data_IF_928073904170
#
_entry.id   IF_928073904170
#
_cell.length_a   1.000
_cell.length_b   1.000
_cell.length_c   1.000
_cell.angle_alpha   90.00
_cell.angle_beta   90.00
_cell.angle_gamma   90.00
#
_symmetry.space_group_name_H-M   'P 1'
#
loop_
_entity.id
_entity.type
_entity.pdbx_description
1 polymer ?
#
# COMPACT_ATOMS: atom_id res chain seq x y z
N UNK A 1 13.69 -10.43 -2.18
CA UNK A 1 13.62 -8.97 -2.03
C UNK A 1 12.66 -8.69 -2.94
N UNK A 2 11.70 -7.65 -2.49
CA UNK A 2 11.10 -7.41 -3.72
C UNK A 2 10.66 -5.81 -3.30
N UNK A 3 10.44 -4.69 -4.26
CA UNK A 3 10.08 -3.36 -3.31
C UNK A 3 8.57 -3.69 -4.29
N UNK A 4 7.99 -2.71 -3.21
CA UNK A 4 6.45 -2.69 -3.95
C UNK A 4 5.69 -1.36 -3.83
N UNK A 5 5.21 -0.50 -4.47
CA UNK A 5 5.07 0.81 -3.83
C UNK A 5 3.19 0.37 -3.61
N UNK A 6 2.83 0.83 -1.80
CA UNK A 6 1.51 0.18 -1.83
C UNK A 6 1.17 1.27 -1.03
N UNK A 7 -0.20 1.23 -0.83
CA UNK A 7 -1.15 2.66 -0.63
C UNK A 7 -0.99 2.73 1.22
N UNK A 8 -0.14 3.70 1.38
CA UNK A 8 -0.05 4.13 2.69
C UNK A 8 -0.80 5.10 3.08
N UNK A 9 -0.96 5.56 4.42
CA UNK A 9 -2.64 6.44 4.75
C UNK A 9 -2.59 7.19 4.23
N UNK A 10 -1.87 8.32 3.86
CA UNK A 10 -1.97 9.28 3.72
C UNK A 10 -2.71 9.07 1.65
N UNK A 11 -2.17 8.03 1.28
CA UNK A 11 -2.81 7.71 0.06
C UNK A 11 -4.44 6.82 -0.26
N UNK A 12 -4.57 6.55 1.30
CA UNK A 12 -5.76 6.30 1.45
C UNK A 12 -7.09 7.22 2.03
N UNK A 13 -6.39 8.58 2.79
CA UNK A 13 -7.32 9.28 3.14
C UNK A 13 -7.54 10.04 1.35
N UNK A 14 -6.32 10.23 0.58
CA UNK A 14 -6.69 11.06 -0.91
C UNK A 14 -7.65 10.16 -1.15
N UNK A 15 -7.67 8.45 -1.53
CA UNK A 15 -8.68 7.81 -2.08
C UNK A 15 -9.83 8.11 -1.08
N UNK A 16 -10.20 8.29 -0.32
CA UNK A 16 -11.44 8.50 0.31
C UNK A 16 -12.01 10.25 0.22
N UNK A 17 -11.14 11.02 -0.04
CA UNK A 17 -11.99 12.48 -0.10
C UNK A 17 -11.55 12.53 -1.89
N UNK A 18 -11.38 11.69 -2.78
CA UNK A 18 -10.87 12.30 -4.07
C UNK A 18 -11.53 11.17 -4.67
N UNK A 19 -11.60 9.82 -4.17
CA UNK A 19 -11.78 8.92 -5.53
C UNK A 19 -10.94 8.06 -6.27
N UNK A 20 -9.92 8.55 -6.48
CA UNK A 20 -8.71 8.16 -7.07
C UNK A 20 -7.43 8.62 -6.41
N UNK A 21 -6.56 7.94 -6.84
CA UNK A 21 -4.95 7.47 -5.89
C UNK A 21 -3.80 8.57 -6.64
N UNK A 22 -3.89 8.29 -7.87
CA UNK A 22 -2.70 9.33 -8.32
C UNK A 22 -3.31 10.00 -9.28
N UNK A 23 -2.46 11.01 -10.21
CA UNK A 23 -3.24 12.08 -10.56
C UNK A 23 -3.60 11.05 -11.76
N UNK A 24 -4.86 11.81 -12.34
CA UNK A 24 -5.25 10.98 -13.93
C UNK A 24 -4.48 12.06 -15.22
N UNK A 25 -3.41 10.86 -15.96
CA UNK A 25 -2.84 11.39 -17.30
C UNK A 25 -3.81 12.30 -17.69
N UNK A 26 -3.86 13.49 -18.18
CA UNK A 26 -4.55 14.16 -19.28
C UNK A 26 -4.35 13.79 -20.89
N UNK A 27 -5.30 13.68 -21.78
CA UNK A 27 -4.72 13.51 -23.57
C UNK A 27 -3.65 14.77 -23.53
N UNK A 28 -3.41 15.13 -22.92
CA UNK A 28 -2.34 16.19 -23.25
C UNK A 28 -1.36 15.05 -23.18
N UNK A 29 -1.11 14.94 -21.30
CA UNK A 29 0.20 13.86 -20.68
C UNK A 29 0.72 12.43 -22.21
N UNK A 30 -0.48 12.25 -22.55
CA UNK A 30 -0.22 10.80 -23.42
C UNK A 30 0.00 11.84 -24.85
N UNK A 31 -0.19 12.39 -25.09
CA UNK A 31 0.34 13.10 -26.78
C UNK A 31 1.60 13.44 -26.58
N UNK A 32 2.17 14.34 -25.20
CA UNK A 32 3.10 14.27 -24.67
C UNK A 32 4.15 13.36 -25.09
N UNK A 33 3.72 11.91 -24.67
CA UNK A 33 4.40 10.58 -24.67
C UNK A 33 4.37 9.66 -25.81
N UNK A 34 4.04 10.58 -26.77
CA UNK A 34 4.16 9.63 -27.97
C UNK A 34 5.70 9.60 -28.31
N UNK A 35 6.50 8.86 -28.57
CA UNK A 35 7.97 8.66 -28.72
C UNK A 35 8.58 8.56 -27.25
N UNK A 36 8.17 8.28 -26.15
CA UNK A 36 8.56 7.62 -25.29
C UNK A 36 8.13 6.42 -24.44
N UNK A 37 9.22 5.47 -24.22
CA UNK A 37 7.98 3.99 -23.56
C UNK A 37 7.13 4.18 -22.67
N UNK A 38 6.34 4.01 -22.33
CA UNK A 38 5.63 3.28 -21.80
C UNK A 38 5.65 3.37 -20.31
N UNK A 39 6.96 3.80 -19.76
CA UNK A 39 7.53 2.74 -18.19
C UNK A 39 6.72 4.44 -17.44
N UNK A 40 6.42 5.63 -17.92
CA UNK A 40 6.05 6.77 -16.59
C UNK A 40 4.46 7.25 -16.56
N UNK A 41 3.67 6.09 -17.14
CA UNK A 41 2.22 5.59 -16.62
C UNK A 41 2.20 5.43 -15.29
N UNK A 42 2.06 6.24 -14.07
CA UNK A 42 1.76 5.86 -13.02
C UNK A 42 0.93 4.73 -12.27
N UNK A 43 1.12 3.67 -12.73
CA UNK A 43 0.27 2.61 -12.32
C UNK A 43 -0.31 2.57 -11.13
N UNK A 44 -1.89 2.50 -10.39
CA UNK A 44 -2.41 2.94 -9.32
C UNK A 44 -1.66 2.08 -8.61
N UNK A 45 -1.36 2.04 -7.34
CA UNK A 45 -0.77 1.49 -6.08
C UNK A 45 -1.71 0.44 -5.60
N UNK A 46 -2.00 -0.96 -5.61
CA UNK A 46 -2.55 -1.46 -5.21
C UNK A 46 -2.67 -1.83 -3.49
N UNK A 47 -3.55 -2.02 -2.50
CA UNK A 47 -4.03 -2.32 -1.82
C UNK A 47 -2.24 -3.17 -1.30
N UNK A 48 -2.24 -3.37 0.32
CA UNK A 48 -1.69 -4.46 0.79
C UNK A 48 -2.44 -5.81 0.76
N UNK A 49 -3.47 -5.76 1.37
CA UNK A 49 -4.46 -6.92 1.08
C UNK A 49 -4.32 -7.65 -0.45
N UNK A 50 -4.32 -6.84 -1.61
CA UNK A 50 -4.66 -7.47 -2.94
C UNK A 50 -2.95 -8.13 -3.46
N UNK A 51 -1.92 -7.13 -2.71
CA UNK A 51 -0.74 -7.55 -2.99
C UNK A 51 -0.21 -8.98 -2.21
N UNK A 52 -0.57 -9.29 -1.26
CA UNK A 52 -0.53 -10.57 -0.30
C UNK A 52 -1.50 -11.59 -0.61
N UNK A 53 -2.69 -11.02 -0.96
CA UNK A 53 -3.24 -12.40 -1.94
C UNK A 53 -2.66 -12.63 -3.36
N UNK A 54 -2.19 -11.83 -3.81
CA UNK A 54 -0.96 -12.21 -5.26
C UNK A 54 -0.24 -13.21 -4.61
N UNK A 55 0.39 -13.00 -3.67
CA UNK A 55 1.84 -13.15 -3.11
C UNK A 55 1.95 -14.80 -2.92
N UNK A 56 0.20 -14.54 -1.86
CA UNK A 56 0.06 -16.27 -1.16
C UNK A 56 -0.61 -16.97 -1.98
N UNK A 57 -1.26 -16.70 -3.55
CA UNK A 57 -1.79 -17.19 -4.74
C UNK A 57 -0.60 -17.53 -5.88
N UNK A 58 0.70 -17.00 -6.08
CA UNK A 58 2.00 -17.30 -6.26
C UNK A 58 2.52 -17.97 -5.47
N UNK A 59 2.23 -18.71 -4.19
CA UNK A 59 2.80 -19.41 -2.76
C UNK A 59 4.32 -18.94 -2.39
N UNK A 60 3.97 -17.57 -2.23
CA UNK A 60 5.25 -17.12 -1.22
C UNK A 60 4.52 -16.52 0.11
N UNK A 61 5.43 -17.31 1.00
CA UNK A 61 5.18 -16.74 2.19
C UNK A 61 5.61 -15.17 2.66
N UNK A 62 4.65 -14.28 3.36
CA UNK A 62 5.47 -13.35 3.34
C UNK A 62 6.24 -13.42 4.95
N UNK A 63 7.45 -12.97 5.00
CA UNK A 63 8.23 -13.28 6.26
C UNK A 63 8.17 -11.71 7.00
N UNK A 64 8.55 -10.45 6.39
CA UNK A 64 8.73 -9.68 6.80
C UNK A 64 8.14 -8.33 5.81
N UNK A 65 7.86 -7.05 6.44
CA UNK A 65 7.33 -5.99 5.50
C UNK A 65 7.75 -4.53 6.94
N UNK A 66 8.86 -4.52 5.55
CA UNK A 66 9.49 -2.98 5.86
C UNK A 66 9.40 -1.98 5.06
N UNK A 67 9.58 -0.59 5.59
CA UNK A 67 9.58 0.59 4.03
C UNK A 67 11.42 1.23 4.87
N UNK A 68 11.83 1.79 3.38
CA UNK A 68 12.45 2.42 3.20
C UNK A 68 12.74 3.79 4.08
N UNK A 69 12.06 4.96 3.40
CA UNK A 69 11.75 5.73 4.54
C UNK A 69 10.44 6.25 5.04
N UNK A 70 10.87 6.72 6.36
CA UNK A 70 9.08 7.21 6.98
C UNK A 70 8.98 9.08 6.30
N UNK A 71 8.07 9.21 5.90
CA UNK A 71 7.72 10.82 4.95
C UNK A 71 7.40 11.53 6.63
N UNK A 72 7.88 12.44 6.32
CA UNK A 72 8.04 13.67 7.61
C UNK A 72 6.18 13.50 8.09
N UNK A 73 5.78 14.18 6.28
CA UNK A 73 4.31 14.03 6.60
C UNK A 73 3.33 13.26 7.46
N UNK A 74 3.37 11.87 6.91
CA UNK A 74 3.08 10.64 7.87
C UNK A 74 2.88 11.08 9.42
N UNK A 75 3.83 11.57 10.71
CA UNK A 75 4.24 12.09 11.74
C UNK A 75 2.62 12.35 11.97
N UNK A 76 1.96 13.63 11.33
CA UNK A 76 0.76 13.88 11.68
C UNK A 76 -0.27 12.93 11.64
N UNK A 77 -0.72 12.14 11.00
CA UNK A 77 -1.02 11.17 11.00
C UNK A 77 -1.27 10.21 12.19
N UNK A 78 -0.12 9.96 13.14
CA UNK A 78 -0.45 9.09 13.84
C UNK A 78 -1.62 9.10 14.77
N UNK A 79 -2.72 10.07 15.39
CA UNK A 79 -3.88 9.80 15.97
C UNK A 79 -4.71 9.18 15.00
N UNK A 80 -4.60 9.35 13.68
CA UNK A 80 -5.65 8.53 12.56
C UNK A 80 -5.24 7.57 12.57
N UNK A 81 -3.75 7.11 12.93
CA UNK A 81 -3.38 5.60 12.63
C UNK A 81 -3.84 5.01 14.16
N UNK A 82 -3.74 5.69 15.38
CA UNK A 82 -4.08 4.99 16.52
C UNK A 82 -5.90 4.61 16.54
N UNK A 83 -6.56 5.73 15.76
CA UNK A 83 -8.37 5.41 15.66
C UNK A 83 -8.16 3.67 15.14
N UNK A 84 -7.30 3.86 13.69
CA UNK A 84 -7.37 2.35 12.91
C UNK A 84 -6.89 1.63 13.55
N UNK A 85 -5.95 1.62 14.48
CA UNK A 85 -5.74 0.69 15.42
C UNK A 85 -6.16 -0.34 16.20
N UNK A 86 -7.46 1.18 16.80
CA UNK A 86 -8.21 0.31 17.31
C UNK A 86 -9.76 -0.48 17.14
N UNK A 87 -10.13 0.32 16.00
CA UNK A 87 -10.88 -0.52 15.20
C UNK A 87 -10.29 -1.48 14.66
N UNK A 88 -9.22 -1.94 14.45
CA UNK A 88 -8.67 -3.38 14.26
C UNK A 88 -8.88 -4.16 15.15
N UNK A 89 -8.46 -3.65 16.40
CA UNK A 89 -8.47 -3.99 17.85
C UNK A 89 -10.29 -5.09 18.01
N UNK A 90 -11.01 -3.65 17.89
CA UNK A 90 -12.50 -3.92 18.15
C UNK A 90 -12.78 -5.57 17.16
N UNK A 91 -12.41 -5.16 15.83
CA UNK A 91 -12.96 -6.08 14.87
C UNK A 91 -11.96 -7.69 15.23
N UNK A 92 -10.98 -7.47 16.18
CA UNK A 92 -10.41 -9.13 16.29
C UNK A 92 -10.26 -9.15 15.32
N UNK A 93 -10.29 -11.08 15.23
CA UNK A 93 -9.82 -11.92 14.44
C UNK A 93 -11.15 -12.23 13.28
N UNK A 94 -11.83 -11.85 13.39
CA UNK A 94 -13.08 -11.44 12.35
C UNK A 94 -12.78 -10.94 11.50
N UNK A 95 -12.41 -9.42 11.29
CA UNK A 95 -11.51 -8.62 10.54
C UNK A 95 -10.52 -9.26 9.67
N UNK A 96 -9.73 -9.83 11.04
CA UNK A 96 -8.88 -9.82 10.37
C UNK A 96 -8.63 -11.51 9.11
N UNK A 97 -9.38 -12.07 9.55
CA UNK A 97 -9.94 -13.58 8.97
C UNK A 97 -10.18 -12.87 7.34
N UNK A 98 -11.04 -12.12 7.52
CA UNK A 98 -11.63 -11.33 6.10
C UNK A 98 -11.13 -10.48 5.35
N UNK A 99 -10.24 -9.44 5.92
CA UNK A 99 -9.25 -8.30 5.48
C UNK A 99 -8.07 -8.24 5.77
N UNK A 100 -7.20 -9.55 6.37
CA UNK A 100 -6.00 -9.28 6.90
C UNK A 100 -5.49 -8.17 7.76
N UNK A 101 -6.35 -7.51 8.58
CA UNK A 101 -6.38 -6.29 8.99
C UNK A 101 -5.35 -5.84 9.78
N UNK A 102 -5.06 -7.21 10.48
CA UNK A 102 -3.53 -6.90 11.65
C UNK A 102 -2.46 -6.45 10.60
N UNK A 103 -2.36 -7.21 9.29
CA UNK A 103 -0.66 -7.15 8.68
C UNK A 103 -1.22 -5.77 7.65
N UNK A 104 -2.37 -5.37 7.36
CA UNK A 104 -3.05 -4.55 6.18
C UNK A 104 -2.89 -2.70 7.16
N UNK A 105 -3.22 -3.13 8.36
CA UNK A 105 -2.93 -2.01 9.11
C UNK A 105 -1.61 -1.53 10.31
N UNK A 106 -1.26 -2.71 9.46
CA UNK A 106 0.62 -2.99 10.21
C UNK A 106 1.22 -1.40 10.00
N UNK A 107 1.98 -0.87 11.22
CA UNK A 107 2.97 0.68 11.44
C UNK A 107 3.63 0.54 9.83
N UNK A 108 4.18 -0.54 9.71
CA UNK A 108 5.52 -0.62 8.45
C UNK A 108 3.92 -0.30 6.83
N UNK A 109 3.08 -0.94 6.60
CA UNK A 109 1.95 -0.47 5.64
C UNK A 109 1.25 0.92 5.78
N UNK A 110 1.15 1.23 6.63
CA UNK A 110 0.05 2.63 7.35
C UNK A 110 1.30 3.94 7.40
N UNK A 111 2.17 3.54 7.68
CA UNK A 111 2.83 4.73 7.99
C UNK A 111 4.41 5.11 7.38
N UNK A 112 4.44 3.39 6.65
CA UNK A 112 5.61 3.48 5.91
C UNK A 112 5.41 4.38 4.90
N UNK A 113 6.82 5.01 3.94
CA UNK A 113 6.87 6.03 2.93
C UNK A 113 6.31 5.70 1.75
N UNK A 114 7.27 6.19 0.28
CA UNK A 114 6.71 5.58 -1.29
C UNK A 114 6.54 4.19 -1.11
N UNK A 115 8.24 3.66 -0.40
CA UNK A 115 8.24 2.39 -0.90
C UNK A 115 7.89 1.29 0.17
N UNK A 116 6.93 0.18 -0.04
CA UNK A 116 7.00 -0.81 1.09
C UNK A 116 7.75 -2.45 0.75
N UNK A 117 8.67 -2.58 1.23
CA UNK A 117 9.92 -3.36 1.04
C UNK A 117 8.47 -5.22 1.83
N UNK A 118 8.74 -5.72 0.76
CA UNK A 118 8.17 -7.18 1.13
C UNK A 118 9.24 -8.40 1.54
N UNK A 119 9.61 -9.12 1.94
CA UNK A 119 10.66 -9.88 2.23
C UNK A 119 9.37 -11.26 1.90
N UNK A 120 9.65 -12.05 1.21
CA UNK A 120 9.49 -12.95 1.09
C UNK A 120 10.07 -14.17 0.87
N UNK A 121 9.51 -16.17 1.16
CA UNK A 121 10.55 -16.63 0.92
C UNK A 121 9.10 -17.75 -0.16
N UNK A 122 9.69 -18.24 -1.28
CA UNK A 122 9.22 -19.46 -2.14
C UNK A 122 9.23 -20.83 -0.70
N UNK A 123 8.29 -21.73 -0.65
CA UNK A 123 8.58 -22.85 -0.16
C UNK A 123 9.03 -23.66 -0.72
N UNK A 124 9.99 -24.21 -1.03
CA UNK A 124 10.57 -25.59 -1.99
C UNK A 124 9.78 -26.26 -2.79
#
# INVERSE_FOLDING_TARGET
MTFYEVINLESRIKLFLYGVLEPVNTKEDFLKLEGITTGHCHVNRPPYALLRMALEAAKFDIIETTFDQEKHAQKLLYPIYALIKLVTVIKGGKGDKKYWLKSSNHKNVLMGGNTLIIICKKPA
#
